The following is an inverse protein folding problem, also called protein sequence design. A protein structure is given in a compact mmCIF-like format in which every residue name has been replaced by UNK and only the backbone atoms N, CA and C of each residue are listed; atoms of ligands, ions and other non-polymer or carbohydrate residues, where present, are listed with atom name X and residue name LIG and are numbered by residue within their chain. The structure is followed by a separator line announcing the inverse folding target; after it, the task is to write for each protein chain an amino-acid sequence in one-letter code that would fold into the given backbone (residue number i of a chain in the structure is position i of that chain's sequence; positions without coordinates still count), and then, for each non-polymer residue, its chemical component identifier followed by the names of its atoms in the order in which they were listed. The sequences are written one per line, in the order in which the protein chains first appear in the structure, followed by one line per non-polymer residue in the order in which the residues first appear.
data_IF_879757744682
#
_entry.id   IF_879757744682
#
_cell.length_a   1.000
_cell.length_b   1.000
_cell.length_c   1.000
_cell.angle_alpha   90.00
_cell.angle_beta   90.00
_cell.angle_gamma   90.00
#
_symmetry.space_group_name_H-M   'P 1'
#
loop_
_entity.id
_entity.type
_entity.pdbx_description
1 polymer ?
#
# COMPACT_ATOMS: atom_id res chain seq x y z
N UNK A 1 24.43 -6.12 15.14
CA UNK A 1 23.34 -5.73 14.14
C UNK A 1 21.81 -5.82 15.03
N UNK A 2 21.07 -4.97 15.16
CA UNK A 2 19.88 -5.34 15.59
C UNK A 2 19.28 -5.09 14.31
N UNK A 3 18.28 -6.75 14.01
CA UNK A 3 17.65 -6.38 12.68
C UNK A 3 16.31 -5.22 12.23
N UNK A 4 16.62 -4.77 11.73
CA UNK A 4 15.32 -3.27 11.86
C UNK A 4 14.26 -3.74 11.23
N UNK A 5 13.08 -3.70 12.62
CA UNK A 5 11.64 -3.74 12.45
C UNK A 5 11.23 -4.05 11.01
N UNK A 6 9.83 -4.86 11.06
CA UNK A 6 9.04 -5.21 9.95
C UNK A 6 8.56 -3.86 9.43
N UNK A 7 8.09 -2.75 10.40
CA UNK A 7 7.68 -1.84 9.69
C UNK A 7 8.85 -0.59 9.13
N UNK A 8 9.62 -0.64 9.69
CA UNK A 8 11.19 0.30 9.05
C UNK A 8 11.80 -0.45 8.21
N UNK A 9 11.87 -2.09 7.75
CA UNK A 9 11.91 -2.34 6.56
C UNK A 9 11.05 -1.87 5.23
N UNK A 10 9.90 -1.99 5.74
CA UNK A 10 8.67 -1.67 5.11
C UNK A 10 8.74 0.17 4.23
N UNK A 11 9.12 0.78 5.47
CA UNK A 11 9.31 1.94 5.27
C UNK A 11 10.46 2.54 3.78
N UNK A 12 11.54 1.94 4.33
CA UNK A 12 13.03 1.60 3.58
C UNK A 12 12.50 1.34 2.24
N UNK A 13 11.85 0.16 1.92
CA UNK A 13 11.69 -0.20 0.69
C UNK A 13 10.37 0.91 -0.14
N UNK A 14 9.55 0.91 0.59
CA UNK A 14 8.92 1.66 -0.12
C UNK A 14 9.50 3.83 -0.89
N UNK A 15 10.30 4.12 0.04
CA UNK A 15 11.10 5.16 -0.34
C UNK A 15 12.07 4.96 -1.21
N UNK A 16 12.71 3.68 -1.29
CA UNK A 16 13.46 2.96 -2.33
C UNK A 16 12.74 3.13 -3.46
N UNK A 17 11.56 2.51 -3.73
CA UNK A 17 10.58 2.33 -5.01
C UNK A 17 10.19 3.76 -5.22
N UNK A 18 9.95 5.01 -4.53
CA UNK A 18 9.68 6.18 -5.07
C UNK A 18 8.13 5.98 -4.77
N UNK A 19 7.54 5.02 -3.33
CA UNK A 19 6.38 5.32 -3.38
C UNK A 19 6.36 6.23 -1.79
N UNK A 20 5.00 6.83 -1.67
CA UNK A 20 4.78 7.41 -0.12
C UNK A 20 4.79 5.78 0.49
N UNK A 21 5.88 6.57 1.96
CA UNK A 21 5.87 6.14 2.77
C UNK A 21 5.15 5.31 4.21
N UNK A 22 3.64 6.03 3.57
CA UNK A 22 2.53 5.94 4.55
C UNK A 22 1.95 5.40 3.88
N UNK A 23 1.57 4.91 2.83
CA UNK A 23 0.71 3.76 2.51
C UNK A 23 0.65 2.12 2.64
N UNK A 24 1.49 1.69 3.53
CA UNK A 24 1.28 0.70 4.08
C UNK A 24 0.91 1.03 5.59
N UNK A 25 0.06 0.11 5.95
CA UNK A 25 -0.42 -0.01 7.04
C UNK A 25 0.62 -0.36 8.50
N UNK A 26 1.13 0.27 9.41
CA UNK A 26 2.12 -0.56 10.47
C UNK A 26 2.05 -0.74 11.68
N UNK A 27 0.98 -0.88 11.58
CA UNK A 27 0.22 -1.88 12.83
C UNK A 27 0.00 -3.03 13.08
N UNK A 28 0.41 -3.75 14.07
CA UNK A 28 0.57 -5.23 14.49
C UNK A 28 0.74 -6.20 12.76
N UNK A 29 1.82 -5.93 12.40
CA UNK A 29 2.68 -6.62 11.32
C UNK A 29 3.55 -7.34 12.27
N UNK A 30 2.92 -8.81 11.60
CA UNK A 30 4.07 -10.48 12.20
C UNK A 30 5.44 -10.82 11.46
N UNK A 31 4.78 -10.15 10.06
CA UNK A 31 5.39 -10.62 9.18
C UNK A 31 5.72 -9.64 8.09
N UNK A 32 7.18 -9.08 7.53
CA UNK A 32 7.00 -8.46 6.16
C UNK A 32 8.27 -9.27 5.42
N UNK A 33 8.10 -9.30 3.93
CA UNK A 33 9.22 -9.99 3.19
C UNK A 33 8.95 -9.62 1.38
N UNK A 34 10.48 -9.16 1.61
CA UNK A 34 10.47 -8.67 -0.08
C UNK A 34 11.42 -9.45 -0.59
N UNK A 35 11.50 -10.04 -1.84
CA UNK A 35 12.02 -10.72 -2.75
C UNK A 35 12.59 -9.25 -4.15
N UNK A 36 13.93 -8.95 -4.15
CA UNK A 36 14.90 -8.46 -5.00
C UNK A 36 14.83 -8.91 -6.34
N UNK A 37 14.80 -10.26 -6.32
CA UNK A 37 14.89 -10.63 -7.75
C UNK A 37 13.72 -10.83 -8.95
N UNK A 38 12.51 -10.55 -7.97
CA UNK A 38 11.35 -11.13 -8.29
C UNK A 38 10.36 -9.38 -8.30
N UNK A 39 10.60 -8.66 -7.32
CA UNK A 39 9.83 -7.73 -6.66
C UNK A 39 8.87 -8.48 -6.05
N UNK A 40 8.42 -9.55 -5.25
CA UNK A 40 7.70 -10.20 -5.08
C UNK A 40 7.64 -9.59 -3.03
N UNK A 41 6.40 -8.89 -2.91
CA UNK A 41 6.64 -8.45 -1.16
C UNK A 41 4.99 -9.45 -0.90
N UNK A 42 5.53 -9.70 0.73
CA UNK A 42 4.23 -10.14 1.23
C UNK A 42 4.26 -9.54 2.30
N UNK A 43 2.73 -9.29 3.53
CA UNK A 43 2.84 -8.89 4.43
C UNK A 43 2.01 -9.88 5.53
N UNK A 44 2.35 -9.78 6.58
CA UNK A 44 1.47 -10.83 7.38
C UNK A 44 1.14 -9.37 8.95
N UNK A 45 0.05 -9.68 8.93
CA UNK A 45 -0.62 -8.63 10.15
C UNK A 45 -1.28 -9.99 11.08
N UNK A 46 -1.53 -9.46 12.31
CA UNK A 46 -2.17 -10.22 13.18
C UNK A 46 -3.71 -10.68 13.39
N UNK A 47 -4.24 -9.37 12.78
CA UNK A 47 -5.54 -9.27 12.42
C UNK A 47 -5.86 -8.66 11.33
N UNK A 48 -7.12 -8.71 10.50
CA UNK A 48 -7.33 -8.06 9.58
C UNK A 48 -7.68 -6.40 9.87
N UNK A 49 -6.98 -5.78 9.28
CA UNK A 49 -6.66 -4.25 9.45
C UNK A 49 -8.46 -3.10 8.39
N UNK A 50 -9.29 -3.10 9.03
CA UNK A 50 -10.13 -1.95 8.65
C UNK A 50 -9.54 -0.58 8.69
N UNK A 51 -8.31 0.01 7.66
CA UNK A 51 -7.76 1.13 7.61
C UNK A 51 -8.56 2.36 7.29
N UNK A 52 -8.73 3.49 8.18
CA UNK A 52 -9.41 4.34 6.88
C UNK A 52 -8.23 5.86 7.03
N UNK A 53 -7.73 5.78 5.89
CA UNK A 53 -6.78 7.12 5.75
C UNK A 53 -6.95 8.51 6.01
N UNK A 54 -7.37 8.15 7.77
CA UNK A 54 -7.41 9.73 7.92
C UNK A 54 -7.82 11.20 7.46
N UNK A 55 -6.21 11.14 6.84
CA UNK A 55 -6.03 12.58 6.40
C UNK A 55 -6.71 13.30 4.85
N UNK A 56 -7.25 12.82 4.24
CA UNK A 56 -8.02 13.50 3.16
C UNK A 56 -9.11 12.33 2.39
N UNK A 57 -8.50 11.32 1.85
CA UNK A 57 -9.06 10.85 1.30
C UNK A 57 -10.51 9.94 1.33
N UNK A 58 -10.90 10.15 2.83
CA UNK A 58 -12.40 9.48 3.13
C UNK A 58 -12.70 8.03 2.43
N UNK A 59 -11.49 7.49 2.25
CA UNK A 59 -12.15 6.22 1.45
C UNK A 59 -12.08 5.31 2.46
N UNK A 60 -12.82 4.81 2.89
CA UNK A 60 -12.04 3.10 3.51
C UNK A 60 -11.76 2.31 3.31
N UNK A 61 -10.64 1.37 3.34
CA UNK A 61 -10.14 0.46 3.10
C UNK A 61 -9.73 -0.62 4.15
N UNK A 62 -9.37 -2.31 3.03
CA UNK A 62 -9.40 -2.87 3.96
C UNK A 62 -8.24 -3.95 3.20
N UNK A 63 -7.67 -4.32 4.91
CA UNK A 63 -6.30 -4.82 4.54
C UNK A 63 -6.32 -6.06 5.21
N UNK A 64 -6.72 -7.61 4.51
CA UNK A 64 -6.83 -9.13 4.88
C UNK A 64 -5.17 -9.35 5.37
N UNK A 65 -5.12 -10.02 6.73
CA UNK A 65 -4.30 -10.46 7.71
C UNK A 65 -2.82 -10.99 6.86
N UNK A 66 -3.53 -11.52 5.53
CA UNK A 66 -2.50 -11.89 4.80
C UNK A 66 -2.52 -11.29 3.72
N UNK A 67 -1.11 -10.10 2.88
CA UNK A 67 -1.79 -9.52 1.51
C UNK A 67 0.02 -9.95 1.42
N UNK A 68 -0.05 -9.62 -0.06
CA UNK A 68 0.73 -10.00 -1.52
C UNK A 68 0.94 -9.07 -2.61
N UNK A 69 1.85 -8.73 -3.11
CA UNK A 69 2.08 -7.98 -4.13
C UNK A 69 3.29 -7.96 -4.77
N UNK A 70 3.26 -7.58 -5.96
CA UNK A 70 4.66 -7.16 -6.83
C UNK A 70 4.90 -5.76 -6.41
N UNK A 71 6.05 -5.30 -6.66
CA UNK A 71 6.85 -3.88 -6.23
C UNK A 71 7.62 -3.83 -7.31
N UNK A 72 7.29 -2.49 -8.35
CA UNK A 72 8.68 -2.00 -9.32
C UNK A 72 8.41 -0.53 -8.94
N UNK A 73 9.75 0.11 -9.66
CA UNK A 73 9.54 1.37 -9.36
C UNK A 73 8.49 2.10 -9.83
N UNK A 74 7.98 3.23 -8.34
CA UNK A 74 6.68 4.23 -8.57
C UNK A 74 5.53 2.76 -8.65
N UNK A 75 5.64 1.77 -8.16
CA UNK A 75 4.44 0.85 -8.79
C UNK A 75 4.15 -0.44 -7.82
N UNK A 76 3.05 -0.89 -7.50
CA UNK A 76 2.95 -1.80 -6.90
C UNK A 76 1.70 -2.07 -7.80
N UNK A 77 1.76 -4.12 -8.11
CA UNK A 77 0.78 -4.44 -9.03
C UNK A 77 0.48 -5.98 -8.45
N UNK A 78 -0.82 -6.41 -9.18
CA UNK A 78 -1.34 -7.89 -8.70
C UNK A 78 -1.54 -7.94 -7.17
N UNK A 79 -1.82 -6.55 -6.60
CA UNK A 79 -2.09 -6.68 -5.36
C UNK A 79 -3.62 -7.33 -4.83
N UNK A 80 -3.23 -8.55 -3.52
CA UNK A 80 -3.94 -9.30 -3.28
C UNK A 80 -4.66 -9.29 -1.93
N UNK A 81 -5.46 -9.28 -1.34
CA UNK A 81 -5.57 -8.90 0.17
C UNK A 81 -6.18 -7.58 0.62
N UNK A 82 -5.79 -7.01 -0.13
CA UNK A 82 -6.57 -5.10 0.00
C UNK A 82 -7.73 -4.80 -1.05
N UNK A 83 -8.88 -4.33 0.17
CA UNK A 83 -10.11 -3.64 -0.62
C UNK A 83 -10.89 -2.56 -0.63
N UNK A 84 -11.00 -1.71 -1.21
CA UNK A 84 -11.30 -0.32 -0.94
C UNK A 84 -12.87 0.03 -1.02
N UNK A 85 -13.75 0.75 -0.73
CA UNK A 85 -15.12 0.89 -0.63
C UNK A 85 -15.34 2.48 -1.68
N UNK A 86 -15.87 1.71 -2.70
CA UNK A 86 -16.53 2.02 -3.57
C UNK A 86 -17.92 2.36 -3.64
N UNK A 87 -18.77 3.49 -3.63
CA UNK A 87 -20.19 3.95 -3.21
C UNK A 87 -20.46 2.51 -2.13
N UNK A 88 -21.24 1.33 -2.48
CA UNK A 88 -21.71 0.68 -1.74
C UNK A 88 -21.31 -0.66 -1.65
N UNK A 89 -19.94 -0.67 -2.50
CA UNK A 89 -19.60 -2.58 -2.82
C UNK A 89 -17.58 -1.94 -2.31
N UNK A 90 -17.57 -3.28 -2.10
CA UNK A 90 -15.60 -3.67 -1.40
C UNK A 90 -15.35 -4.06 -2.81
N UNK A 91 -14.35 -3.40 -3.37
CA UNK A 91 -13.56 -3.81 -4.25
C UNK A 91 -12.20 -3.71 -4.11
N UNK A 92 -11.80 -5.41 -5.07
CA UNK A 92 -10.01 -5.18 -5.14
C UNK A 92 -9.06 -4.05 -5.44
N UNK A 93 -8.47 -3.71 -4.68
CA UNK A 93 -7.53 -2.52 -5.17
C UNK A 93 -6.27 -3.56 -5.75
N UNK A 94 -5.39 -3.71 -7.01
CA UNK A 94 -4.92 -4.61 -7.79
C UNK A 94 -3.86 -3.87 -8.37
N UNK A 95 -3.86 -2.09 -8.11
CA UNK A 95 -2.31 -1.68 -8.63
C UNK A 95 -2.62 -0.14 -7.87
N UNK A 96 -1.40 -0.21 -7.32
CA UNK A 96 -0.65 1.53 -6.99
C UNK A 96 0.27 1.96 -7.92
N UNK A 97 0.15 3.37 -8.27
CA UNK A 97 1.44 3.66 -8.92
C UNK A 97 1.27 5.50 -8.61
N UNK A 98 2.45 5.83 -8.56
CA UNK A 98 2.96 7.49 -8.92
C UNK A 98 2.69 7.74 -10.27
N UNK A 99 1.94 8.50 -10.98
CA UNK A 99 2.14 8.56 -12.23
C UNK A 99 3.43 9.23 -12.85
N UNK A 100 4.57 9.16 -13.89
CA UNK A 100 5.48 10.16 -14.31
C UNK A 100 5.22 11.50 -14.34
N UNK A 101 3.78 12.02 -15.33
CA UNK A 101 3.45 13.47 -14.99
C UNK A 101 3.28 14.10 -13.94
N UNK A 102 3.04 13.37 -12.69
CA UNK A 102 2.47 13.98 -11.70
C UNK A 102 2.90 12.84 -10.50
N UNK A 103 4.23 13.61 -10.42
CA UNK A 103 4.80 13.11 -8.78
C UNK A 103 4.11 13.06 -7.87
N UNK A 104 3.16 14.01 -7.58
CA UNK A 104 3.12 14.28 -6.42
C UNK A 104 1.69 13.46 -5.86
N UNK A 105 1.67 12.99 -6.93
CA UNK A 105 -0.03 12.40 -6.91
C UNK A 105 -0.02 10.30 -6.96
N UNK A 106 -0.99 9.94 -6.27
CA UNK A 106 -0.91 8.37 -6.15
C UNK A 106 -2.12 8.29 -6.45
N UNK A 107 -2.26 6.86 -7.67
CA UNK A 107 -3.54 6.07 -8.29
C UNK A 107 -3.85 5.11 -8.04
N UNK A 108 -4.69 4.81 -7.34
CA UNK A 108 -4.79 2.91 -6.58
C UNK A 108 -6.06 2.98 -8.50
N UNK A 109 -6.09 1.63 -8.58
CA UNK A 109 -6.85 0.72 -9.47
C UNK A 109 -7.79 -0.13 -8.89
N UNK A 110 -8.94 -0.39 -9.32
CA UNK A 110 -9.80 -1.93 -8.91
C UNK A 110 -9.78 -2.62 -10.13
N UNK A 111 -9.97 -4.23 -9.50
CA UNK A 111 -9.86 -4.94 -10.30
C UNK A 111 -11.17 -5.07 -11.24
N UNK A 112 -11.97 -3.87 -11.34
CA UNK A 112 -12.86 -3.40 -12.29
C UNK A 112 -12.86 -2.33 -12.95
N UNK A 113 -11.21 -2.16 -13.01
CA UNK A 113 -11.08 -0.79 -13.70
C UNK A 113 -11.54 0.92 -13.19
N UNK A 114 -12.12 0.66 -12.40
CA UNK A 114 -12.21 1.79 -11.61
C UNK A 114 -10.66 2.87 -10.95
N UNK A 115 -10.47 3.77 -10.98
CA UNK A 115 -9.12 4.54 -10.47
C UNK A 115 -9.93 5.30 -9.78
N UNK A 116 -8.76 6.25 -8.75
CA UNK A 116 -8.91 7.39 -8.11
C UNK A 116 -7.52 8.13 -7.88
N UNK A 117 -7.41 9.30 -8.07
CA UNK A 117 -5.81 9.50 -7.71
C UNK A 117 -6.19 10.74 -6.73
N UNK A 118 -5.19 10.50 -5.85
CA UNK A 118 -4.47 11.20 -4.73
C UNK A 118 -3.63 12.28 -4.72
N UNK A 119 -3.67 13.05 -3.74
CA UNK A 119 -2.44 13.76 -3.39
C UNK A 119 -1.28 12.48 -2.41
N UNK A 120 -0.31 12.75 -2.82
CA UNK A 120 0.99 11.54 -2.62
C UNK A 120 1.27 12.33 -0.69
N UNK A 121 0.94 13.20 -0.22
CA UNK A 121 0.95 13.59 0.94
C UNK A 121 0.07 13.32 2.04
N UNK A 122 -1.28 12.70 1.38
CA UNK A 122 -2.03 12.27 2.26
C UNK A 122 -1.73 10.98 2.41
N UNK A 123 -0.76 10.18 1.71
CA UNK A 123 -0.15 9.03 2.58
C UNK A 123 1.39 9.06 2.86
N UNK A 124 1.77 10.74 3.03
CA UNK A 124 3.12 10.61 3.95
C UNK A 124 3.36 9.96 5.36
N UNK A 125 4.16 8.85 5.93
CA UNK A 125 3.93 8.66 7.19
C UNK A 125 3.41 10.02 7.95
N UNK A 126 2.74 9.62 9.27
CA UNK A 126 1.32 10.55 9.68
C UNK A 126 2.78 10.98 10.93
N UNK A 127 2.49 12.57 10.98
CA UNK A 127 3.30 12.78 12.18
C UNK A 127 2.03 12.58 13.60
#
# INVERSE_FOLDING_TARGET
METPSAGKRSIELLEELGLPKGLLPLEDIEEFGYNREDGFMWLVQRKKVDHTFKRRSSKPCRIAARSWLFAEKGKLKNITGVKTKEMFLWLSVVEVYVPEASPEKVTFKTGTGLSDSFDAIAFALGE
#
